data_IF_391581183674
#
_entry.id   IF_391581183674
#
_cell.length_a   1.000
_cell.length_b   1.000
_cell.length_c   1.000
_cell.angle_alpha   90.00
_cell.angle_beta   90.00
_cell.angle_gamma   90.00
#
_symmetry.space_group_name_H-M   'P 1'
#
loop_
_entity.id
_entity.type
_entity.pdbx_description
1 polymer ?
#
# COMPACT_ATOMS: atom_id res chain seq x y z
N UNK A 1 -179.78 -202.67 -0.38
CA UNK A 1 -178.84 -202.94 -1.61
C UNK A 1 -178.07 -201.55 -2.06
N UNK A 2 -177.55 -200.68 -1.63
CA UNK A 2 -176.55 -199.66 -2.50
C UNK A 2 -177.19 -198.81 -2.84
N UNK A 3 -176.72 -197.35 -2.14
CA UNK A 3 -177.28 -196.53 -2.55
C UNK A 3 -176.60 -195.51 -1.00
N UNK A 4 -176.31 -195.91 -0.41
CA UNK A 4 -175.50 -194.73 0.87
C UNK A 4 -173.98 -194.49 0.98
N UNK A 5 -173.22 -194.90 -0.20
CA UNK A 5 -171.87 -194.84 -0.08
C UNK A 5 -171.15 -193.89 -0.75
N UNK A 6 -171.83 -193.24 -1.69
CA UNK A 6 -172.09 -192.10 -2.76
C UNK A 6 -171.82 -191.05 -2.37
N UNK A 7 -172.75 -190.53 -0.83
CA UNK A 7 -173.00 -189.27 -1.06
C UNK A 7 -172.09 -188.56 0.50
N UNK A 8 -171.48 -189.61 1.26
CA UNK A 8 -170.27 -189.16 2.19
C UNK A 8 -169.19 -188.55 1.33
N UNK A 9 -168.84 -189.17 0.51
CA UNK A 9 -167.35 -188.43 -0.39
C UNK A 9 -167.30 -186.72 -1.07
N UNK A 10 -168.40 -187.01 -1.51
CA UNK A 10 -168.65 -185.46 -1.85
C UNK A 10 -168.83 -184.47 -1.18
N UNK A 11 -169.30 -184.33 0.72
CA UNK A 11 -169.21 -183.49 1.29
C UNK A 11 -167.88 -183.55 1.75
N UNK A 12 -166.94 -184.33 1.97
CA UNK A 12 -165.51 -183.87 2.11
C UNK A 12 -164.82 -183.27 1.34
N UNK A 13 -164.68 -183.47 0.03
CA UNK A 13 -164.06 -182.52 -1.14
C UNK A 13 -164.30 -180.47 -1.19
N UNK A 14 -165.97 -180.87 -0.70
CA UNK A 14 -166.31 -179.34 -0.55
C UNK A 14 -165.72 -178.76 0.28
N UNK A 15 -165.81 -179.00 1.66
CA UNK A 15 -165.32 -178.46 2.88
C UNK A 15 -163.48 -178.39 2.55
N UNK A 16 -162.85 -178.77 1.70
CA UNK A 16 -161.57 -178.98 1.67
C UNK A 16 -161.28 -177.51 1.24
N UNK A 17 -161.70 -177.75 -0.24
CA UNK A 17 -162.10 -176.75 -0.88
C UNK A 17 -162.72 -175.17 -0.28
N UNK A 18 -163.21 -175.33 0.28
CA UNK A 18 -163.54 -174.14 1.80
C UNK A 18 -162.93 -173.43 2.31
N UNK A 19 -162.05 -174.84 3.06
CA UNK A 19 -160.97 -174.36 3.53
C UNK A 19 -159.87 -173.50 3.15
N UNK A 20 -159.49 -174.38 1.88
CA UNK A 20 -158.44 -174.10 1.22
C UNK A 20 -158.49 -172.42 0.33
N UNK A 21 -159.69 -171.82 0.16
CA UNK A 21 -160.30 -170.65 0.09
C UNK A 21 -160.52 -169.76 0.63
N UNK A 22 -160.57 -169.86 2.08
CA UNK A 22 -160.96 -168.79 3.38
C UNK A 22 -158.87 -168.68 3.51
N UNK A 23 -157.94 -169.93 3.77
CA UNK A 23 -156.64 -169.40 3.79
C UNK A 23 -156.20 -169.05 2.87
N UNK A 24 -156.50 -169.39 1.51
CA UNK A 24 -156.24 -168.35 0.53
C UNK A 24 -156.24 -166.70 0.16
N UNK A 25 -158.13 -166.22 0.78
CA UNK A 25 -158.16 -164.99 0.99
C UNK A 25 -157.48 -164.31 2.32
N UNK A 26 -157.29 -164.97 3.31
CA UNK A 26 -156.33 -164.46 4.20
C UNK A 26 -154.95 -164.62 4.01
N UNK A 27 -154.05 -165.33 3.07
CA UNK A 27 -152.65 -165.27 2.82
C UNK A 27 -152.68 -163.85 1.96
N UNK A 28 -153.99 -163.86 1.11
CA UNK A 28 -154.06 -162.70 0.03
C UNK A 28 -154.08 -161.28 0.89
N UNK A 29 -155.02 -161.14 1.79
CA UNK A 29 -154.93 -160.43 3.11
C UNK A 29 -153.31 -159.89 3.34
N UNK A 30 -153.15 -160.40 3.94
CA UNK A 30 -151.89 -160.48 5.18
C UNK A 30 -150.54 -160.15 4.44
N UNK A 31 -150.74 -160.91 2.92
CA UNK A 31 -149.92 -160.11 1.86
C UNK A 31 -149.92 -158.84 1.21
N UNK A 32 -151.20 -158.19 1.36
CA UNK A 32 -151.47 -157.02 1.25
C UNK A 32 -151.28 -156.15 2.05
N UNK A 33 -151.33 -156.54 3.53
CA UNK A 33 -151.48 -155.87 4.90
C UNK A 33 -149.33 -155.80 4.45
N UNK A 34 -148.98 -156.66 4.54
CA UNK A 34 -147.61 -156.29 4.76
C UNK A 34 -147.16 -155.64 3.48
N UNK A 35 -147.69 -155.44 2.13
CA UNK A 35 -147.40 -154.49 1.16
C UNK A 35 -147.87 -153.05 1.66
N UNK A 36 -148.76 -152.81 2.08
CA UNK A 36 -149.31 -151.57 2.47
C UNK A 36 -148.11 -151.12 4.06
N UNK A 37 -147.88 -151.69 4.88
CA UNK A 37 -146.76 -151.43 6.13
C UNK A 37 -145.33 -151.22 5.27
N UNK A 38 -145.22 -151.77 4.58
CA UNK A 38 -143.57 -151.49 3.51
C UNK A 38 -144.11 -150.07 2.61
N UNK A 39 -144.26 -150.12 2.28
CA UNK A 39 -145.11 -148.74 1.40
C UNK A 39 -145.39 -147.38 2.58
N UNK A 40 -145.93 -147.93 3.92
CA UNK A 40 -146.03 -147.24 5.12
C UNK A 40 -144.40 -146.72 5.62
N UNK A 41 -143.76 -147.74 5.58
CA UNK A 41 -142.26 -147.59 6.44
C UNK A 41 -141.21 -146.87 5.34
N UNK A 42 -141.54 -147.04 4.07
CA UNK A 42 -140.77 -146.41 2.67
C UNK A 42 -141.54 -145.02 2.58
N UNK A 43 -142.79 -144.69 3.05
CA UNK A 43 -142.89 -143.34 3.22
C UNK A 43 -142.37 -142.67 4.51
N UNK A 44 -142.20 -143.16 5.43
CA UNK A 44 -141.59 -142.80 6.90
C UNK A 44 -140.12 -142.43 6.75
N UNK A 45 -139.77 -143.03 5.98
CA UNK A 45 -138.10 -142.99 5.86
C UNK A 45 -138.10 -142.07 4.63
N UNK A 46 -138.31 -141.33 4.03
CA UNK A 46 -138.56 -140.58 3.18
C UNK A 46 -138.78 -139.37 3.56
N UNK A 47 -140.21 -139.53 4.14
CA UNK A 47 -140.38 -138.08 5.30
C UNK A 47 -138.70 -137.56 6.36
N UNK A 48 -138.62 -138.94 7.05
CA UNK A 48 -137.50 -138.61 7.96
C UNK A 48 -135.76 -138.05 6.86
N UNK A 49 -136.03 -138.47 5.90
CA UNK A 49 -134.73 -138.01 4.47
C UNK A 49 -134.67 -136.63 4.06
N UNK A 50 -136.17 -136.45 4.06
CA UNK A 50 -136.67 -134.83 3.71
C UNK A 50 -136.59 -133.89 4.37
N UNK A 51 -136.79 -134.20 5.86
CA UNK A 51 -136.39 -133.26 7.09
C UNK A 51 -135.22 -133.31 7.56
N UNK A 52 -134.45 -134.31 7.29
CA UNK A 52 -132.63 -134.56 7.57
C UNK A 52 -132.22 -133.81 6.43
N UNK A 53 -132.54 -133.51 4.99
CA UNK A 53 -132.37 -133.17 4.07
C UNK A 53 -132.73 -131.22 4.77
N UNK A 54 -133.82 -130.68 4.99
CA UNK A 54 -134.10 -129.46 5.53
C UNK A 54 -133.21 -129.29 6.73
N UNK A 55 -133.30 -129.58 7.32
CA UNK A 55 -132.40 -129.95 8.65
C UNK A 55 -130.82 -129.15 8.54
N UNK A 56 -130.59 -129.65 7.40
CA UNK A 56 -128.95 -129.75 7.09
C UNK A 56 -128.83 -128.44 6.06
N UNK A 57 -129.90 -128.07 5.07
CA UNK A 57 -130.05 -127.02 4.40
C UNK A 57 -129.71 -125.41 5.18
N UNK A 58 -130.91 -125.84 6.24
CA UNK A 58 -131.39 -125.03 7.09
C UNK A 58 -130.08 -124.17 8.24
N UNK A 59 -129.10 -125.49 8.35
CA UNK A 59 -127.59 -125.50 8.87
C UNK A 59 -126.65 -124.80 7.96
N UNK A 60 -126.69 -125.45 6.76
CA UNK A 60 -125.54 -124.66 5.67
C UNK A 60 -125.92 -123.04 5.53
N UNK A 61 -127.67 -122.69 5.24
CA UNK A 61 -128.14 -121.77 5.39
C UNK A 61 -127.32 -120.84 6.44
N UNK A 62 -127.33 -121.14 7.03
CA UNK A 62 -127.33 -120.35 9.19
C UNK A 62 -125.62 -120.10 8.93
N UNK A 63 -125.22 -121.15 8.51
CA UNK A 63 -124.01 -121.11 8.53
C UNK A 63 -122.96 -120.09 7.38
N UNK A 64 -123.71 -120.07 6.20
CA UNK A 64 -123.21 -119.13 5.19
C UNK A 64 -123.87 -117.67 5.95
N UNK A 65 -124.57 -117.59 6.35
CA UNK A 65 -125.39 -116.31 7.17
C UNK A 65 -124.29 -115.75 8.04
N UNK A 66 -123.93 -116.76 8.89
CA UNK A 66 -122.72 -116.21 9.79
C UNK A 66 -121.55 -116.10 9.65
N UNK A 67 -121.23 -116.60 8.35
CA UNK A 67 -119.75 -116.54 7.39
C UNK A 67 -119.60 -115.63 7.02
N UNK A 68 -120.94 -114.87 6.64
CA UNK A 68 -121.08 -113.71 5.50
C UNK A 68 -121.33 -112.38 7.03
N UNK A 69 -121.67 -112.67 8.11
CA UNK A 69 -121.62 -111.66 8.83
C UNK A 69 -120.38 -111.65 9.69
N UNK A 70 -119.50 -112.56 9.53
CA UNK A 70 -118.42 -112.56 9.97
C UNK A 70 -117.29 -111.94 8.99
N UNK A 71 -117.88 -111.88 7.68
CA UNK A 71 -116.53 -111.15 6.82
C UNK A 71 -117.22 -109.75 6.65
N UNK A 72 -118.34 -109.86 7.00
CA UNK A 72 -118.96 -108.16 6.87
C UNK A 72 -118.45 -107.30 8.07
N UNK A 73 -118.46 -108.16 9.30
CA UNK A 73 -117.48 -107.67 10.35
C UNK A 73 -115.79 -107.42 10.22
N UNK A 74 -115.33 -108.17 9.56
CA UNK A 74 -113.83 -108.18 9.39
C UNK A 74 -113.57 -107.10 8.82
N UNK A 75 -114.58 -106.72 7.51
CA UNK A 75 -114.30 -105.68 6.30
C UNK A 75 -114.49 -104.23 7.04
N UNK A 76 -115.81 -104.37 8.09
CA UNK A 76 -115.94 -103.33 8.44
C UNK A 76 -114.78 -102.80 9.83
N UNK A 77 -114.18 -103.34 9.93
CA UNK A 77 -112.99 -103.91 10.86
C UNK A 77 -112.08 -103.04 10.73
N UNK A 78 -111.65 -103.67 9.65
CA UNK A 78 -110.22 -103.82 8.68
C UNK A 78 -110.21 -102.15 8.33
N UNK A 79 -111.65 -101.82 7.98
CA UNK A 79 -111.63 -100.19 7.23
C UNK A 79 -111.67 -99.50 8.30
N UNK A 80 -112.15 -99.99 9.43
CA UNK A 80 -111.96 -98.68 10.76
C UNK A 80 -110.24 -98.88 11.30
N UNK A 81 -109.48 -99.51 11.08
CA UNK A 81 -108.36 -99.60 11.33
C UNK A 81 -107.46 -98.74 10.11
N UNK A 82 -107.77 -99.21 9.15
CA UNK A 82 -106.93 -98.34 8.12
C UNK A 82 -107.77 -96.78 8.05
N UNK A 83 -108.63 -96.42 8.40
CA UNK A 83 -109.16 -95.05 8.22
C UNK A 83 -108.55 -94.37 9.73
N UNK A 84 -108.55 -95.31 11.19
CA UNK A 84 -107.73 -94.71 12.06
C UNK A 84 -106.03 -94.58 11.89
N UNK A 85 -105.52 -95.35 10.93
CA UNK A 85 -104.35 -95.29 10.55
C UNK A 85 -103.99 -94.12 9.86
N UNK A 86 -104.89 -93.90 8.76
CA UNK A 86 -104.78 -92.58 7.56
C UNK A 86 -104.87 -91.53 8.52
N UNK A 87 -106.01 -91.17 9.54
CA UNK A 87 -106.43 -90.25 10.43
C UNK A 87 -105.15 -89.97 11.53
N UNK A 88 -104.41 -90.75 11.94
CA UNK A 88 -103.05 -90.80 12.71
C UNK A 88 -101.96 -90.43 11.95
N UNK A 89 -101.85 -90.64 10.53
CA UNK A 89 -100.85 -89.88 10.13
C UNK A 89 -100.70 -89.11 9.25
N UNK A 90 -102.37 -88.09 8.97
CA UNK A 90 -102.39 -86.95 8.79
C UNK A 90 -102.53 -85.97 9.74
N UNK A 91 -102.93 -86.71 11.10
CA UNK A 91 -102.72 -85.75 12.61
C UNK A 91 -101.03 -85.45 12.56
N UNK A 92 -100.19 -86.57 12.76
CA UNK A 92 -98.03 -86.42 12.64
C UNK A 92 -98.22 -85.60 11.47
N UNK A 93 -98.65 -85.65 10.32
CA UNK A 93 -97.89 -85.05 8.91
C UNK A 93 -98.48 -83.46 9.69
N UNK A 94 -99.58 -83.37 9.88
CA UNK A 94 -99.96 -81.97 10.51
C UNK A 94 -99.08 -81.09 11.33
N UNK A 95 -98.78 -82.24 12.21
CA UNK A 95 -97.60 -81.95 13.39
C UNK A 95 -96.62 -81.27 13.17
N UNK A 96 -96.07 -82.01 12.05
CA UNK A 96 -94.66 -82.53 11.45
C UNK A 96 -94.64 -81.07 10.40
N UNK A 97 -95.95 -80.52 10.10
CA UNK A 97 -95.78 -79.15 9.10
C UNK A 97 -95.43 -77.87 10.36
N UNK A 98 -96.12 -78.24 11.01
CA UNK A 98 -96.76 -77.00 12.19
C UNK A 98 -95.14 -76.86 12.93
N UNK A 99 -94.55 -77.72 13.04
CA UNK A 99 -93.12 -77.93 13.91
C UNK A 99 -92.14 -76.90 13.09
N UNK A 100 -91.99 -77.95 11.80
CA UNK A 100 -91.01 -77.15 10.71
C UNK A 100 -91.71 -75.41 9.91
N UNK A 101 -92.68 -75.09 10.07
CA UNK A 101 -93.09 -74.03 10.41
C UNK A 101 -92.51 -73.21 11.16
N UNK A 102 -92.76 -73.66 12.39
CA UNK A 102 -91.95 -73.03 13.59
C UNK A 102 -90.44 -72.48 13.41
N UNK A 103 -90.03 -73.49 13.02
CA UNK A 103 -88.35 -74.05 13.38
C UNK A 103 -87.94 -73.06 11.86
N UNK A 104 -88.42 -72.95 10.46
CA UNK A 104 -88.42 -72.01 9.92
C UNK A 104 -88.45 -70.17 10.17
N UNK A 105 -89.29 -70.21 10.83
CA UNK A 105 -89.84 -68.54 11.54
C UNK A 105 -88.14 -68.33 12.26
N UNK A 106 -88.09 -69.72 13.18
CA UNK A 106 -87.12 -69.32 14.04
C UNK A 106 -86.03 -69.01 13.62
N UNK A 107 -85.76 -69.97 12.79
CA UNK A 107 -84.13 -69.86 12.30
C UNK A 107 -84.05 -68.60 11.19
N UNK A 108 -85.29 -68.10 10.89
CA UNK A 108 -85.48 -66.63 10.24
C UNK A 108 -85.51 -65.40 10.83
N UNK A 109 -86.11 -65.72 12.30
CA UNK A 109 -85.38 -64.97 13.08
C UNK A 109 -84.24 -65.07 13.47
N UNK A 110 -83.98 -65.97 14.12
CA UNK A 110 -82.04 -65.89 14.54
C UNK A 110 -81.20 -64.87 13.26
N UNK A 111 -81.63 -65.62 12.38
CA UNK A 111 -80.49 -65.21 11.36
C UNK A 111 -80.75 -63.39 10.94
N UNK A 112 -81.89 -63.23 11.02
CA UNK A 112 -82.33 -61.60 10.79
C UNK A 112 -81.76 -60.82 12.00
N UNK A 113 -81.52 -61.55 13.55
CA UNK A 113 -80.95 -60.78 14.48
C UNK A 113 -79.64 -61.20 14.38
N UNK A 114 -78.98 -62.19 14.19
CA UNK A 114 -78.03 -61.95 13.69
C UNK A 114 -77.40 -61.14 12.55
N UNK A 115 -77.80 -60.87 11.82
CA UNK A 115 -77.68 -60.01 10.34
C UNK A 115 -77.42 -58.58 11.21
N UNK A 116 -78.77 -58.00 12.25
CA UNK A 116 -79.00 -56.88 12.40
C UNK A 116 -77.86 -56.30 13.83
N UNK A 117 -77.31 -57.67 14.72
CA UNK A 117 -75.88 -57.70 15.13
C UNK A 117 -74.88 -57.63 14.57
N UNK A 118 -74.63 -58.11 13.23
CA UNK A 118 -73.60 -57.19 12.54
C UNK A 118 -73.56 -56.18 11.40
N UNK A 119 -74.16 -55.64 11.53
CA UNK A 119 -74.34 -54.42 10.89
C UNK A 119 -74.26 -53.66 11.90
N UNK A 120 -75.12 -54.19 13.19
CA UNK A 120 -74.83 -52.76 14.52
C UNK A 120 -72.94 -52.72 14.20
N UNK A 121 -72.43 -53.72 14.62
CA UNK A 121 -71.29 -54.00 15.39
C UNK A 121 -70.11 -53.30 14.31
N UNK A 122 -70.64 -53.47 12.90
CA UNK A 122 -70.00 -52.78 11.46
C UNK A 122 -70.13 -51.36 11.51
N UNK A 123 -71.07 -50.62 12.05
CA UNK A 123 -71.87 -49.60 12.18
C UNK A 123 -71.00 -48.53 13.27
N UNK A 124 -70.77 -49.46 14.43
CA UNK A 124 -69.89 -48.72 15.70
C UNK A 124 -68.63 -48.70 15.78
N UNK A 125 -68.06 -50.26 14.71
CA UNK A 125 -66.77 -49.66 14.71
C UNK A 125 -66.52 -48.61 13.51
N UNK A 126 -67.15 -48.39 12.46
CA UNK A 126 -67.36 -47.29 11.52
C UNK A 126 -66.83 -46.16 11.95
N UNK A 127 -67.68 -45.91 12.82
CA UNK A 127 -68.13 -44.71 13.86
C UNK A 127 -67.22 -44.44 15.08
N UNK A 128 -66.60 -45.41 15.63
CA UNK A 128 -65.19 -45.01 16.42
C UNK A 128 -64.17 -45.10 15.58
N UNK A 129 -63.74 -45.65 14.34
CA UNK A 129 -62.81 -45.62 13.44
C UNK A 129 -63.21 -44.05 12.99
N UNK A 130 -63.97 -43.31 12.70
CA UNK A 130 -64.10 -42.29 12.10
C UNK A 130 -64.08 -41.16 13.23
N UNK A 131 -64.21 -41.25 14.39
CA UNK A 131 -64.27 -40.47 15.46
C UNK A 131 -62.64 -40.61 15.69
N UNK A 132 -62.01 -41.86 15.91
CA UNK A 132 -60.36 -41.57 15.73
C UNK A 132 -59.88 -40.54 14.62
N UNK A 133 -60.17 -41.14 13.72
CA UNK A 133 -59.51 -40.45 12.18
C UNK A 133 -59.70 -38.59 12.81
N UNK A 134 -60.90 -38.35 13.02
CA UNK A 134 -61.69 -37.35 13.38
C UNK A 134 -60.64 -36.61 14.40
N UNK A 135 -60.11 -37.29 15.93
CA UNK A 135 -59.66 -36.71 16.63
C UNK A 135 -57.92 -36.60 16.42
N UNK A 136 -57.31 -37.17 15.43
CA UNK A 136 -56.07 -37.37 14.88
C UNK A 136 -55.76 -36.15 13.85
N UNK A 137 -57.12 -36.01 13.19
CA UNK A 137 -56.86 -34.68 12.49
C UNK A 137 -56.68 -33.62 12.88
N UNK A 138 -57.84 -33.37 13.93
CA UNK A 138 -58.00 -32.52 15.25
C UNK A 138 -56.59 -31.93 15.62
N UNK A 139 -56.17 -33.05 16.13
CA UNK A 139 -54.95 -33.19 16.76
C UNK A 139 -53.25 -32.45 15.73
N UNK A 140 -53.86 -32.99 14.53
CA UNK A 140 -52.55 -32.53 13.46
C UNK A 140 -52.80 -31.20 13.47
N UNK A 141 -53.76 -30.65 12.66
CA UNK A 141 -54.53 -30.25 12.75
C UNK A 141 -54.28 -27.98 13.46
N UNK A 142 -54.40 -28.41 14.84
CA UNK A 142 -53.95 -27.82 15.84
C UNK A 142 -52.34 -27.80 15.73
N UNK A 143 -51.84 -29.03 15.52
CA UNK A 143 -50.13 -28.95 15.53
C UNK A 143 -49.56 -28.07 14.48
N UNK A 144 -50.17 -28.07 13.32
CA UNK A 144 -49.73 -27.72 12.03
C UNK A 144 -50.13 -25.91 12.28
N UNK A 145 -51.58 -25.63 13.29
CA UNK A 145 -51.61 -24.26 12.92
C UNK A 145 -50.45 -23.12 14.31
N UNK A 146 -49.99 -24.83 14.98
CA UNK A 146 -49.17 -24.16 16.17
C UNK A 146 -47.76 -23.68 15.49
N UNK A 147 -47.20 -24.61 14.79
CA UNK A 147 -45.82 -24.36 13.82
C UNK A 147 -46.24 -23.00 12.70
N UNK A 148 -47.34 -22.88 12.00
CA UNK A 148 -47.84 -21.74 11.48
C UNK A 148 -47.66 -20.14 12.21
N UNK A 149 -48.24 -20.56 13.25
CA UNK A 149 -47.98 -19.17 14.30
C UNK A 149 -46.45 -19.14 14.88
N UNK A 150 -45.75 -19.98 14.81
CA UNK A 150 -44.20 -20.18 15.45
C UNK A 150 -43.56 -19.30 14.12
N UNK A 151 -43.77 -20.18 12.90
CA UNK A 151 -43.09 -19.75 11.88
C UNK A 151 -43.47 -17.90 11.32
N UNK A 152 -44.53 -17.61 11.54
CA UNK A 152 -45.01 -16.32 11.27
C UNK A 152 -44.16 -14.69 12.39
N UNK A 153 -44.54 -15.53 13.61
CA UNK A 153 -43.24 -15.04 14.78
C UNK A 153 -41.97 -14.86 14.60
N UNK A 154 -41.55 -15.83 13.94
CA UNK A 154 -40.14 -16.18 13.61
C UNK A 154 -39.76 -15.47 12.42
N UNK A 155 -40.53 -15.20 11.50
CA UNK A 155 -40.30 -14.39 10.42
C UNK A 155 -40.46 -12.67 10.39
N UNK A 156 -41.88 -12.49 11.17
CA UNK A 156 -41.67 -11.63 11.83
C UNK A 156 -40.39 -10.69 12.78
N UNK A 157 -39.77 -11.88 13.65
CA UNK A 157 -38.67 -11.35 14.41
C UNK A 157 -37.35 -11.46 13.28
N UNK A 158 -36.99 -12.36 12.47
CA UNK A 158 -36.22 -12.00 10.91
C UNK A 158 -36.38 -10.63 10.20
N UNK A 159 -37.61 -9.91 10.11
CA UNK A 159 -37.78 -9.16 9.32
C UNK A 159 -37.26 -7.47 10.07
N UNK A 160 -37.95 -7.87 11.37
CA UNK A 160 -37.84 -6.63 12.14
C UNK A 160 -35.81 -6.51 12.68
N UNK A 161 -35.46 -7.70 12.57
CA UNK A 161 -33.76 -7.69 12.80
C UNK A 161 -33.05 -6.89 11.51
N UNK A 162 -33.65 -7.49 9.97
CA UNK A 162 -33.51 -7.05 9.35
C UNK A 162 -33.21 -5.42 8.77
N UNK A 163 -34.77 -4.95 9.29
CA UNK A 163 -35.36 -3.58 9.31
C UNK A 163 -34.15 -2.64 10.38
N UNK A 164 -33.92 -3.08 11.54
CA UNK A 164 -33.21 -2.64 12.45
C UNK A 164 -31.49 -2.84 12.23
N UNK A 165 -31.07 -3.40 11.24
CA UNK A 165 -29.43 -3.52 10.71
C UNK A 165 -29.38 -2.67 9.72
N UNK A 166 -30.92 -2.73 9.03
CA UNK A 166 -31.07 -1.49 7.52
C UNK A 166 -31.03 0.02 8.07
N UNK A 167 -31.52 0.38 9.45
CA UNK A 167 -31.83 1.32 9.76
C UNK A 167 -30.64 2.05 10.65
N UNK A 168 -29.95 1.04 11.66
CA UNK A 168 -28.94 1.45 12.12
C UNK A 168 -27.30 1.51 10.77
N UNK A 169 -27.76 0.88 9.73
CA UNK A 169 -26.58 1.20 8.88
C UNK A 169 -27.10 2.45 8.08
N UNK A 170 -27.73 2.63 7.93
CA UNK A 170 -28.58 3.89 7.14
C UNK A 170 -28.11 5.14 8.55
N UNK A 171 -28.24 5.18 9.46
CA UNK A 171 -27.89 6.04 10.52
C UNK A 171 -26.34 6.53 10.45
N UNK A 172 -25.54 5.50 10.51
CA UNK A 172 -24.36 5.15 10.31
C UNK A 172 -23.99 5.66 9.01
N UNK A 173 -24.45 5.80 7.75
CA UNK A 173 -24.01 5.92 6.90
C UNK A 173 -24.54 7.85 6.89
N UNK A 174 -25.95 8.31 7.20
CA UNK A 174 -25.69 9.53 7.36
C UNK A 174 -24.34 10.32 8.23
N UNK A 175 -24.38 9.69 9.09
CA UNK A 175 -23.32 10.22 10.17
C UNK A 175 -22.02 10.36 9.69
N UNK A 176 -21.14 9.47 8.74
CA UNK A 176 -20.32 9.02 8.24
C UNK A 176 -20.43 10.52 7.05
N UNK A 177 -21.62 10.76 6.63
CA UNK A 177 -21.56 11.85 5.70
C UNK A 177 -21.89 13.29 6.14
N UNK A 178 -22.11 13.30 6.97
CA UNK A 178 -22.29 14.62 8.02
C UNK A 178 -20.49 14.83 8.64
N UNK A 179 -19.77 13.76 8.88
CA UNK A 179 -18.72 13.82 9.12
C UNK A 179 -17.63 14.23 8.32
N UNK A 180 -17.88 13.93 7.08
CA UNK A 180 -17.43 13.68 5.44
C UNK A 180 -17.27 15.37 5.34
N UNK A 181 -18.84 15.82 5.46
CA UNK A 181 -18.52 17.27 4.80
C UNK A 181 -18.11 17.98 5.79
N UNK A 182 -18.51 18.06 7.06
CA UNK A 182 -17.47 18.90 8.15
C UNK A 182 -16.24 18.67 8.12
N UNK A 183 -15.56 17.57 8.26
CA UNK A 183 -13.90 17.46 7.47
C UNK A 183 -13.94 18.52 6.34
N UNK A 184 -14.45 18.13 4.91
CA UNK A 184 -14.39 19.09 4.07
C UNK A 184 -14.39 20.48 3.87
N UNK A 185 -15.44 20.75 5.22
CA UNK A 185 -15.14 22.33 5.84
C UNK A 185 -14.25 23.17 6.18
N UNK A 186 -13.80 22.00 7.25
CA UNK A 186 -12.70 22.16 8.11
C UNK A 186 -11.42 22.18 6.73
N UNK A 187 -11.31 21.53 5.80
CA UNK A 187 -10.33 21.43 4.92
C UNK A 187 -9.98 22.63 4.05
N UNK A 188 -11.31 23.24 3.53
CA UNK A 188 -11.56 24.29 3.05
C UNK A 188 -11.43 25.65 3.66
N UNK A 189 -11.67 25.61 5.07
CA UNK A 189 -11.19 26.61 5.96
C UNK A 189 -9.44 26.64 6.15
N UNK A 190 -8.68 25.31 5.71
CA UNK A 190 -7.33 25.03 6.32
C UNK A 190 -6.51 25.62 5.03
N UNK A 191 -7.08 25.23 3.86
CA UNK A 191 -6.41 25.58 2.91
C UNK A 191 -6.65 27.26 2.58
N UNK A 192 -7.98 28.12 3.01
CA UNK A 192 -7.39 29.08 2.70
C UNK A 192 -6.98 29.75 3.84
N UNK A 193 -6.96 29.74 5.07
CA UNK A 193 -6.01 29.97 6.35
C UNK A 193 -4.71 29.80 5.86
N UNK A 194 -4.05 28.69 5.41
CA UNK A 194 -2.47 28.68 4.89
C UNK A 194 -2.14 29.20 3.50
N UNK A 195 -3.27 29.89 2.54
CA UNK A 195 -3.18 30.56 1.53
C UNK A 195 -2.86 31.98 2.13
N UNK A 196 -3.56 32.31 3.13
CA UNK A 196 -3.45 33.39 3.65
C UNK A 196 -1.75 33.49 4.63
N UNK A 197 -1.73 33.04 5.23
CA UNK A 197 -0.28 32.48 6.07
C UNK A 197 0.83 32.48 5.17
N UNK A 198 0.59 31.53 3.65
CA UNK A 198 1.29 31.68 2.68
C UNK A 198 1.83 33.35 1.71
N UNK A 199 0.78 34.31 2.02
CA UNK A 199 0.65 35.56 1.23
C UNK A 199 1.57 36.43 2.25
N UNK A 200 1.18 36.31 3.18
CA UNK A 200 1.50 37.00 4.47
C UNK A 200 3.14 36.38 5.09
N UNK A 201 3.33 35.26 4.92
CA UNK A 201 4.90 34.74 4.99
C UNK A 201 6.02 35.51 3.58
N UNK A 202 5.32 35.29 2.37
CA UNK A 202 6.06 35.94 1.09
C UNK A 202 5.95 37.88 1.18
N UNK A 203 4.65 38.39 1.47
CA UNK A 203 4.82 39.73 2.01
C UNK A 203 5.75 40.24 3.13
N UNK A 204 6.14 39.43 4.28
CA UNK A 204 7.00 39.82 4.91
C UNK A 204 8.23 39.28 5.12
N UNK A 205 8.68 37.98 4.29
CA UNK A 205 10.10 36.99 4.67
C UNK A 205 10.40 38.26 3.15
N UNK A 206 10.18 38.07 2.14
CA UNK A 206 10.49 39.05 0.74
C UNK A 206 11.29 40.24 1.53
N UNK A 207 10.94 41.28 1.97
CA UNK A 207 11.60 42.54 2.64
C UNK A 207 12.55 42.01 3.49
N UNK A 208 12.30 41.06 4.78
CA UNK A 208 13.13 40.66 5.21
C UNK A 208 14.41 40.05 4.47
N UNK A 209 14.11 39.46 3.67
CA UNK A 209 15.34 38.63 2.82
C UNK A 209 16.37 40.09 2.18
N UNK A 210 15.70 41.05 1.80
CA UNK A 210 16.25 42.06 1.04
C UNK A 210 16.51 42.76 2.18
N UNK A 211 16.29 43.06 3.46
CA UNK A 211 16.88 44.05 3.92
C UNK A 211 17.87 43.23 4.95
N UNK A 212 18.18 42.42 5.04
CA UNK A 212 19.05 41.32 5.63
C UNK A 212 20.20 41.14 4.56
N UNK A 213 20.17 41.65 3.58
CA UNK A 213 20.84 41.14 1.94
C UNK A 213 21.87 42.58 2.38
N UNK A 214 20.90 43.43 1.99
CA UNK A 214 22.00 45.05 2.16
C UNK A 214 22.35 45.08 3.32
N UNK A 215 22.06 44.45 4.63
CA UNK A 215 22.79 44.65 5.93
C UNK A 215 23.79 44.02 5.95
N UNK A 216 24.27 43.01 5.09
CA UNK A 216 25.73 41.79 4.33
C UNK A 216 26.50 42.68 3.94
N UNK A 217 25.62 43.47 2.74
CA UNK A 217 26.55 44.13 2.00
C UNK A 217 27.03 45.18 2.63
N UNK A 218 26.73 46.06 3.51
CA UNK A 218 26.41 47.55 4.00
C UNK A 218 27.63 46.72 5.54
N UNK A 219 27.70 45.73 6.20
CA UNK A 219 28.81 45.31 6.51
C UNK A 219 30.07 45.04 5.99
N UNK A 220 29.85 44.72 4.86
CA UNK A 220 31.17 43.82 3.89
C UNK A 220 31.77 45.56 3.39
N UNK A 221 31.10 46.41 2.91
CA UNK A 221 31.70 47.50 2.23
C UNK A 221 32.11 48.04 3.75
N UNK A 222 31.67 48.67 4.52
CA UNK A 222 32.00 49.00 5.82
C UNK A 222 33.52 48.53 6.29
N UNK A 223 33.42 47.30 6.15
CA UNK A 223 34.96 46.58 6.68
C UNK A 223 36.00 46.63 5.51
N UNK A 224 35.64 46.93 4.34
CA UNK A 224 36.28 47.76 3.36
C UNK A 224 36.97 49.08 3.02
N UNK A 225 36.06 50.59 3.72
CA UNK A 225 36.27 51.45 4.37
C UNK A 225 36.96 51.27 5.67
N UNK A 226 36.49 50.36 5.94
CA UNK A 226 38.18 50.42 7.44
C UNK A 226 39.64 49.84 6.83
N UNK A 227 39.42 48.90 6.09
CA UNK A 227 40.76 48.65 6.07
C UNK A 227 41.47 49.42 4.60
N UNK A 228 40.90 50.87 4.30
CA UNK A 228 41.49 51.61 3.10
C UNK A 228 41.91 52.66 4.08
N UNK A 229 40.50 52.91 5.10
CA UNK A 229 40.96 54.33 5.74
C UNK A 229 42.32 53.86 6.84
N UNK A 230 42.56 52.34 6.91
CA UNK A 230 43.98 52.03 7.93
C UNK A 230 45.21 52.40 6.21
N UNK A 231 45.07 52.02 5.05
CA UNK A 231 46.04 52.13 4.21
C UNK A 231 46.30 53.49 4.00
N UNK A 232 45.48 54.83 3.87
CA UNK A 232 45.12 55.96 4.02
C UNK A 232 46.42 56.16 5.00
N UNK A 233 46.02 56.16 6.39
CA UNK A 233 47.08 56.66 7.27
C UNK A 233 48.07 55.95 6.99
N UNK A 234 48.71 54.71 7.02
CA UNK A 234 49.52 54.27 6.37
C UNK A 234 50.67 55.27 5.28
N UNK A 235 49.76 55.56 4.08
CA UNK A 235 50.32 56.18 2.99
C UNK A 235 50.68 57.51 3.31
N UNK A 236 49.69 58.56 4.26
CA UNK A 236 50.11 59.92 4.58
C UNK A 236 51.15 59.86 5.61
N UNK A 237 51.52 59.20 6.50
CA UNK A 237 52.78 58.81 7.41
C UNK A 237 54.04 58.51 6.54
N UNK A 238 53.82 57.70 5.05
CA UNK A 238 55.02 57.77 4.49
C UNK A 238 55.11 58.99 3.83
N UNK A 239 53.96 59.45 3.32
CA UNK A 239 54.08 61.12 2.03
C UNK A 239 54.48 62.25 3.21
N UNK A 240 54.18 62.31 4.18
CA UNK A 240 55.22 63.14 6.03
C UNK A 240 56.56 62.63 5.51
N UNK A 241 56.97 61.64 5.96
CA UNK A 241 58.71 61.22 5.68
C UNK A 241 58.98 61.96 4.51
N UNK A 242 58.28 61.56 2.69
CA UNK A 242 58.95 62.11 1.87
C UNK A 242 58.95 63.30 1.92
N UNK A 243 58.23 64.28 2.02
CA UNK A 243 57.78 65.71 2.26
C UNK A 243 58.73 66.30 3.19
N UNK A 244 59.38 65.55 4.47
CA UNK A 244 60.38 65.90 5.53
C UNK A 244 61.91 65.86 4.66
N UNK A 245 62.05 64.47 3.77
CA UNK A 245 63.02 64.26 2.92
C UNK A 245 63.57 65.72 2.12
N UNK A 246 62.12 65.55 0.78
CA UNK A 246 62.00 67.15 -0.03
C UNK A 246 62.67 68.19 0.48
N UNK A 247 61.99 68.88 1.40
CA UNK A 247 62.29 69.77 2.21
C UNK A 247 63.91 69.72 2.35
N UNK A 248 64.25 68.88 3.33
CA UNK A 248 65.93 68.99 4.11
C UNK A 248 66.46 68.46 2.17
N UNK A 249 66.40 68.20 1.50
CA UNK A 249 67.11 68.32 0.04
C UNK A 249 66.94 69.53 -0.91
N UNK A 250 65.79 70.18 -0.51
CA UNK A 250 65.91 71.80 -0.86
C UNK A 250 66.46 72.62 -0.19
N UNK A 251 66.82 72.39 1.27
CA UNK A 251 67.45 73.21 2.12
C UNK A 251 68.81 72.76 1.77
N UNK A 252 68.83 71.81 1.48
CA UNK A 252 70.72 71.62 0.75
C UNK A 252 70.71 72.40 -0.41
N UNK A 253 70.09 72.00 -1.05
CA UNK A 253 70.31 72.83 -2.82
C UNK A 253 70.56 74.04 -2.78
N UNK A 254 69.56 74.75 -1.88
CA UNK A 254 70.01 76.19 -1.44
C UNK A 254 71.16 76.40 -0.93
N UNK A 255 71.49 75.99 0.07
CA UNK A 255 72.86 76.01 0.48
C UNK A 255 74.03 75.75 -0.44
N UNK A 256 74.03 75.02 -1.15
CA UNK A 256 74.52 74.50 -2.45
C UNK A 256 75.19 75.59 -3.56
N UNK A 257 73.76 76.35 -3.91
CA UNK A 257 73.67 77.39 -5.00
C UNK A 257 73.92 78.42 -4.36
N UNK A 258 73.94 78.28 -3.25
CA UNK A 258 74.83 80.16 -2.71
C UNK A 258 76.06 79.37 -2.43
N UNK A 259 76.64 78.56 -1.85
CA UNK A 259 78.29 78.28 -2.06
C UNK A 259 78.22 78.46 -3.59
N UNK A 260 77.81 77.70 -4.13
CA UNK A 260 78.48 77.88 -6.08
C UNK A 260 78.62 79.58 -6.32
N UNK A 261 77.26 80.36 -6.09
CA UNK A 261 77.41 81.50 -6.71
C UNK A 261 78.46 82.48 -5.53
N UNK A 262 78.74 82.27 -4.52
CA UNK A 262 80.12 82.58 -4.08
C UNK A 262 81.15 82.34 -4.59
N UNK A 263 81.76 80.74 -5.02
CA UNK A 263 82.82 80.48 -5.53
C UNK A 263 82.61 81.16 -6.75
N UNK A 264 82.00 81.25 -7.62
CA UNK A 264 81.56 82.11 -9.23
C UNK A 264 82.09 83.49 -8.81
N UNK A 265 81.68 83.93 -7.87
CA UNK A 265 82.24 85.35 -7.80
C UNK A 265 83.61 85.33 -7.29
N UNK A 266 84.33 84.22 -6.52
CA UNK A 266 85.70 84.71 -6.13
C UNK A 266 86.37 84.23 -7.28
N UNK A 267 86.05 83.48 -8.20
CA UNK A 267 86.67 82.51 -9.64
C UNK A 267 86.54 84.18 -10.46
N UNK A 268 85.42 84.77 -10.60
CA UNK A 268 85.86 85.93 -11.58
C UNK A 268 86.47 87.01 -10.78
N UNK A 269 86.36 87.30 -9.62
CA UNK A 269 86.78 88.52 -8.99
C UNK A 269 88.66 87.79 -9.31
N UNK A 270 88.48 86.75 -9.38
CA UNK A 270 90.61 86.30 -9.18
C UNK A 270 90.55 86.70 -10.90
N UNK A 271 89.73 85.99 -11.56
CA UNK A 271 90.06 86.32 -12.75
C UNK A 271 90.15 87.61 -13.79
N UNK A 272 89.24 88.68 -13.02
CA UNK A 272 89.32 89.70 -13.18
C UNK A 272 90.78 90.84 -12.11
N UNK A 273 91.37 90.54 -11.37
CA UNK A 273 92.42 90.75 -10.44
C UNK A 273 93.60 90.37 -11.69
N UNK A 274 93.68 89.01 -12.44
CA UNK A 274 95.02 88.26 -13.03
C UNK A 274 94.75 89.29 -14.26
N UNK A 275 93.59 89.45 -14.53
CA UNK A 275 93.88 90.47 -16.04
C UNK A 275 94.20 91.90 -15.89
N UNK A 276 93.83 92.34 -15.01
CA UNK A 276 94.63 93.94 -14.45
C UNK A 276 96.03 94.10 -13.81
N UNK A 277 96.73 92.85 -13.60
CA UNK A 277 97.77 92.64 -13.56
C UNK A 277 98.68 92.10 -14.43
N UNK A 278 97.95 91.27 -15.66
CA UNK A 278 98.17 91.46 -16.57
C UNK A 278 98.81 92.34 -17.54
N UNK A 279 97.79 93.25 -17.85
CA UNK A 279 97.78 94.65 -18.34
C UNK A 279 98.61 95.43 -17.53
N UNK A 280 98.77 95.63 -16.54
CA UNK A 280 99.55 96.26 -15.38
C UNK A 280 101.08 96.02 -16.19
N UNK A 281 101.43 94.90 -15.85
CA UNK A 281 102.63 94.74 -16.19
C UNK A 281 103.10 94.52 -17.68
N UNK A 282 102.30 94.26 -18.74
CA UNK A 282 102.21 94.70 -20.44
C UNK A 282 102.22 96.28 -20.54
N UNK A 283 102.18 96.98 -19.47
CA UNK A 283 102.04 98.44 -19.74
C UNK A 283 103.35 99.19 -19.19
N UNK A 284 103.91 98.10 -18.34
CA UNK A 284 105.06 98.58 -17.43
C UNK A 284 106.11 98.22 -18.52
N UNK A 285 105.92 96.78 -19.30
CA UNK A 285 106.70 96.35 -20.02
C UNK A 285 107.05 96.82 -21.67
N UNK A 286 105.75 97.62 -21.90
CA UNK A 286 105.89 98.31 -22.87
C UNK A 286 106.70 99.77 -23.12
N UNK A 287 106.34 100.18 -21.84
CA UNK A 287 106.98 101.73 -21.41
C UNK A 287 108.46 101.21 -21.42
N UNK A 288 108.78 100.65 -20.50
CA UNK A 288 110.34 100.07 -20.75
C UNK A 288 110.90 100.64 -21.52
N UNK A 289 110.71 98.77 -22.74
CA UNK A 289 110.76 98.77 -24.15
C UNK A 289 111.01 100.35 -25.22
N UNK A 290 109.91 101.02 -24.39
CA UNK A 290 109.63 102.12 -25.80
C UNK A 290 110.84 103.39 -25.47
N UNK A 291 111.06 102.87 -23.76
CA UNK A 291 112.19 103.79 -23.34
C UNK A 291 113.55 103.99 -23.67
N UNK A 292 113.63 102.48 -24.08
CA UNK A 292 114.82 101.35 -24.32
C UNK A 292 115.46 101.59 -25.36
N UNK A 293 114.22 101.68 -26.81
CA UNK A 293 114.39 102.09 -28.02
C UNK A 293 114.42 103.20 -28.05
N UNK A 294 113.85 104.41 -27.64
CA UNK A 294 114.60 106.28 -27.29
C UNK A 294 115.82 106.56 -27.42
N UNK A 295 116.17 105.33 -26.16
CA UNK A 295 117.53 105.90 -25.85
C UNK A 295 118.52 105.02 -26.95
N UNK A 296 117.98 104.10 -27.56
CA UNK A 296 118.98 103.58 -28.56
C UNK A 296 118.71 104.46 -29.78
N UNK A 297 117.99 105.02 -30.31
CA UNK A 297 117.66 106.17 -31.04
C UNK A 297 118.22 107.45 -30.95
N UNK A 298 118.49 107.88 -30.01
CA UNK A 298 119.70 108.88 -29.51
C UNK A 298 121.07 108.49 -29.67
N UNK A 299 121.16 107.35 -29.02
CA UNK A 299 122.41 106.79 -29.00
C UNK A 299 123.06 106.47 -30.05
N UNK A 300 122.00 106.04 -31.13
CA UNK A 300 122.48 106.12 -32.75
C UNK A 300 122.52 106.96 -33.41
N UNK A 301 122.03 108.38 -33.24
CA UNK A 301 121.72 109.46 -33.49
C UNK A 301 123.47 110.15 -33.17
N UNK A 302 123.12 110.26 -31.51
CA UNK A 302 124.64 110.76 -30.98
C UNK A 302 126.02 109.95 -32.15
N UNK A 303 125.55 108.78 -32.32
CA UNK A 303 126.98 107.91 -33.10
C UNK A 303 127.17 108.18 -34.30
N UNK A 304 125.91 108.49 -35.87
CA UNK A 304 125.93 109.67 -36.31
C UNK A 304 126.61 110.64 -36.34
N UNK A 305 125.95 111.68 -35.78
CA UNK A 305 127.17 113.13 -34.95
C UNK A 305 128.51 112.31 -35.35
N UNK A 306 128.68 111.55 -34.45
CA UNK A 306 130.61 111.91 -34.19
C UNK A 306 131.08 111.25 -35.17
N UNK A 307 130.29 110.19 -36.00
CA UNK A 307 131.24 109.87 -37.23
C UNK A 307 131.37 110.17 -38.54
N UNK A 308 130.46 111.74 -38.26
CA UNK A 308 129.89 112.44 -39.67
C UNK A 308 131.45 113.64 -39.02
N UNK A 309 131.64 113.60 -37.74
CA UNK A 309 132.43 114.62 -37.11
C UNK A 309 134.07 114.50 -37.34
N UNK A 310 134.29 113.10 -37.19
CA UNK A 310 135.51 111.94 -37.16
C UNK A 310 135.93 112.49 -39.32
N UNK A 311 134.68 112.10 -39.82
CA UNK A 311 135.12 111.89 -41.16
C UNK A 311 135.22 113.77 -41.51
N UNK A 312 134.64 114.37 -40.98
CA UNK A 312 135.41 115.95 -41.41
C UNK A 312 136.49 115.84 -40.81
N UNK A 313 136.66 115.51 -39.24
CA UNK A 313 137.82 115.87 -39.33
C UNK A 313 139.44 115.33 -40.29
N UNK A 314 139.14 113.68 -40.75
CA UNK A 314 139.91 112.86 -41.03
C UNK A 314 140.25 114.06 -42.90
N UNK A 315 138.89 114.34 -43.41
CA UNK A 315 139.02 115.31 -45.04
C UNK A 315 140.09 116.48 -44.38
N UNK A 316 139.65 117.16 -43.36
CA UNK A 316 140.46 118.49 -43.09
C UNK A 316 141.38 118.32 -42.75
N UNK A 317 142.15 117.22 -41.49
CA UNK A 317 143.52 117.05 -41.32
C UNK A 317 144.25 117.24 -42.35
N UNK A 318 144.19 116.82 -43.54
CA UNK A 318 144.49 116.30 -44.47
C UNK A 318 145.62 115.04 -44.36
N UNK A 319 145.62 114.61 -43.00
CA UNK A 319 146.44 113.60 -42.33
C UNK A 319 146.35 112.18 -43.40
N UNK A 320 147.73 111.18 -43.61
CA UNK A 320 147.81 110.42 -44.18
C UNK A 320 147.04 109.11 -43.10
N UNK A 321 145.88 108.53 -44.01
CA UNK A 321 145.33 107.49 -43.69
C UNK A 321 145.60 106.40 -42.87
N UNK A 322 147.07 106.31 -42.56
CA UNK A 322 148.05 105.26 -41.90
C UNK A 322 148.24 105.90 -40.37
N UNK A 323 148.61 107.32 -40.99
CA UNK A 323 149.45 108.03 -39.78
C UNK A 323 147.64 107.96 -38.50
N UNK A 324 146.74 108.28 -38.77
CA UNK A 324 145.73 107.94 -38.03
C UNK A 324 145.13 107.04 -37.45
N UNK A 325 145.00 105.68 -37.95
CA UNK A 325 144.30 104.32 -37.88
C UNK A 325 145.53 103.93 -36.56
N UNK A 326 147.50 104.10 -37.10
CA UNK A 326 148.41 103.56 -35.95
C UNK A 326 148.33 104.64 -34.58
N UNK A 327 147.81 105.20 -34.38
CA UNK A 327 147.06 106.52 -33.32
C UNK A 327 146.34 105.46 -32.22
N UNK A 328 145.04 105.84 -33.53
CA UNK A 328 143.96 105.14 -33.25
C UNK A 328 144.02 103.38 -32.74
N UNK A 329 144.69 102.89 -33.46
CA UNK A 329 145.27 101.68 -32.56
C UNK A 329 145.74 101.40 -31.24
N UNK A 330 146.70 101.81 -31.33
CA UNK A 330 147.34 102.49 -29.80
C UNK A 330 146.16 103.06 -28.51
N UNK A 331 145.36 103.86 -29.30
CA UNK A 331 144.26 104.38 -28.04
C UNK A 331 143.37 103.15 -27.76
N UNK A 332 142.88 102.07 -28.79
CA UNK A 332 142.04 101.13 -28.77
C UNK A 332 142.85 100.04 -27.82
N UNK A 333 144.15 100.15 -27.80
CA UNK A 333 144.61 98.59 -27.06
C UNK A 333 144.89 99.31 -25.83
N UNK A 334 145.25 100.52 -25.40
CA UNK A 334 145.68 101.41 -24.07
C UNK A 334 143.79 101.58 -23.39
N UNK A 335 142.63 101.36 -24.09
CA UNK A 335 141.28 101.47 -23.73
C UNK A 335 140.22 100.20 -23.39
N UNK A 336 141.03 99.13 -24.10
CA UNK A 336 140.51 97.61 -23.44
C UNK A 336 141.76 96.85 -22.73
N UNK A 337 142.38 97.81 -22.50
CA UNK A 337 143.40 97.09 -21.67
C UNK A 337 143.26 97.55 -20.32
N UNK A 338 142.50 99.23 -20.25
CA UNK A 338 141.76 99.56 -18.88
C UNK A 338 140.53 98.75 -18.54
N UNK A 339 140.21 98.89 -19.61
CA UNK A 339 138.31 98.20 -19.68
C UNK A 339 138.69 96.71 -19.12
N UNK A 340 139.76 95.81 -19.34
CA UNK A 340 139.87 94.32 -18.76
C UNK A 340 140.44 94.53 -17.28
N UNK A 341 141.04 95.56 -17.15
CA UNK A 341 141.61 95.96 -15.44
C UNK A 341 140.41 96.47 -14.57
N UNK A 342 139.42 96.96 -14.77
CA UNK A 342 138.12 97.71 -14.30
C UNK A 342 137.11 96.24 -14.26
N UNK A 343 137.19 95.39 -15.41
CA UNK A 343 136.15 94.36 -15.37
C UNK A 343 137.21 92.98 -14.03
N UNK A 344 138.33 93.24 -14.01
CA UNK A 344 139.30 92.28 -12.95
C UNK A 344 138.89 92.77 -11.59
N UNK A 345 139.13 94.40 -11.33
CA UNK A 345 138.69 94.93 -10.37
C UNK A 345 137.40 94.88 -9.33
N UNK A 346 136.76 94.78 -10.38
CA UNK A 346 135.00 94.56 -10.26
C UNK A 346 134.79 92.95 -9.56
N UNK A 347 135.19 91.85 -10.52
CA UNK A 347 134.99 90.36 -10.34
C UNK A 347 135.70 90.75 -8.73
N UNK A 348 137.20 91.12 -8.51
CA UNK A 348 137.99 90.97 -7.09
C UNK A 348 136.30 91.09 -5.65
N UNK A 349 136.26 92.52 -6.16
CA UNK A 349 135.66 93.12 -5.26
C UNK A 349 133.99 92.29 -4.80
N UNK A 350 133.39 91.47 -5.80
CA UNK A 350 132.23 91.30 -5.61
C UNK A 350 132.74 89.73 -4.72
N UNK A 351 134.02 89.08 -4.96
CA UNK A 351 134.42 88.31 -4.31
C UNK A 351 134.40 88.65 -2.92
N UNK A 352 135.05 89.75 -2.65
CA UNK A 352 135.28 90.13 -1.09
C UNK A 352 134.13 90.43 -0.57
N UNK A 353 133.18 90.88 -1.46
CA UNK A 353 131.61 91.43 -0.74
C UNK A 353 130.84 90.04 -0.32
N UNK A 354 131.22 89.20 -0.83
CA UNK A 354 130.32 87.52 -0.45
C UNK A 354 131.26 86.82 0.83
N UNK A 355 132.59 86.91 0.41
CA UNK A 355 133.24 86.67 1.61
C UNK A 355 133.27 87.36 2.70
N UNK A 356 133.28 88.92 3.03
CA UNK A 356 132.63 89.31 3.81
C UNK A 356 131.12 89.09 4.38
N UNK A 357 130.06 88.66 3.90
CA UNK A 357 128.76 88.83 3.87
C UNK A 357 129.17 87.19 4.34
N UNK A 358 129.69 86.14 4.21
CA UNK A 358 129.91 84.98 4.75
C UNK A 358 130.20 85.17 6.32
N UNK A 359 131.30 85.96 6.21
CA UNK A 359 132.14 85.94 7.53
C UNK A 359 131.00 86.53 8.78
N UNK A 360 130.19 87.56 8.32
CA UNK A 360 129.15 88.13 8.96
C UNK A 360 127.92 87.20 9.54
N UNK A 361 127.51 86.56 8.88
CA UNK A 361 126.94 85.28 8.80
C UNK A 361 127.26 84.41 9.67
N UNK A 362 128.38 83.91 9.62
CA UNK A 362 128.86 83.57 10.80
C UNK A 362 129.19 83.64 11.77
N UNK A 363 129.94 85.01 11.95
CA UNK A 363 129.37 85.56 13.23
C UNK A 363 128.74 85.87 13.98
N UNK A 364 127.34 86.31 13.09
CA UNK A 364 125.91 86.33 13.71
C UNK A 364 125.58 85.26 14.49
N UNK A 365 125.63 83.75 13.44
CA UNK A 365 125.68 82.40 14.39
C UNK A 365 126.64 81.47 15.47
N UNK A 366 127.24 82.39 14.94
CA UNK A 366 128.28 81.88 16.74
C UNK A 366 128.07 82.95 17.75
N UNK A 367 127.58 84.25 17.66
CA UNK A 367 127.48 85.16 18.94
C UNK A 367 125.62 84.68 18.78
N UNK A 368 124.69 84.18 18.30
CA UNK A 368 123.21 83.67 18.38
C UNK A 368 123.72 82.03 19.19
N UNK A 369 124.96 81.70 18.70
CA UNK A 369 125.23 80.54 19.86
C UNK A 369 125.54 80.55 20.91
N UNK A 370 126.20 81.32 21.33
CA UNK A 370 127.07 81.95 22.55
C UNK A 370 125.55 82.75 23.17
N UNK A 371 124.54 82.81 22.65
CA UNK A 371 123.27 83.49 23.79
C UNK A 371 123.22 84.77 23.66
N UNK A 372 124.10 85.43 23.03
CA UNK A 372 123.94 86.68 22.84
C UNK A 372 123.24 87.15 21.61
N UNK A 373 122.14 87.73 22.16
CA UNK A 373 121.34 89.14 20.92
C UNK A 373 121.94 89.64 19.82
N UNK A 374 122.37 89.49 18.33
CA UNK A 374 123.12 90.70 17.41
C UNK A 374 122.39 91.77 17.24
N UNK A 375 121.53 92.15 18.17
CA UNK A 375 121.10 93.78 18.28
C UNK A 375 121.33 94.50 19.61
N UNK A 376 122.48 93.29 20.85
CA UNK A 376 122.84 93.88 21.40
C UNK A 376 123.82 94.27 22.03
N UNK A 377 124.55 94.34 20.16
CA UNK A 377 126.65 94.43 20.30
C UNK A 377 126.87 95.94 20.19
N UNK A 378 125.46 96.39 19.70
CA UNK A 378 125.59 98.24 20.09
C UNK A 378 126.36 98.61 18.58
N UNK A 379 127.04 97.67 17.63
CA UNK A 379 127.81 97.82 16.14
C UNK A 379 127.02 96.92 15.43
N UNK A 380 125.74 97.92 14.04
CA UNK A 380 125.44 97.15 13.14
C UNK A 380 126.86 97.13 11.87
N UNK A 381 126.93 95.04 11.34
CA UNK A 381 127.77 95.38 10.97
C UNK A 381 127.40 95.87 9.66
N UNK A 382 128.27 96.97 8.67
CA UNK A 382 127.74 97.48 7.65
C UNK A 382 128.50 96.30 6.23
N UNK A 383 127.56 96.17 5.71
CA UNK A 383 128.02 95.11 4.34
C UNK A 383 128.13 96.33 3.36
N UNK A 384 129.81 95.60 2.84
CA UNK A 384 130.61 96.08 1.60
C UNK A 384 129.01 96.31 0.95
N UNK A 385 129.12 97.31 0.30
CA UNK A 385 128.37 97.56 -1.24
C UNK A 385 128.97 97.50 -2.22
#
# INVERSE_FOLDING_TARGET
>A
MRCADEERAFAELLQEREKLNYFWVIEKKTKEEKHAELRAKEREMQDREEKHQLELNEREDGLWHDLRDVQTELCVTENGHTQAVRMMRLLQDKAVYSLRTEFEEDAKQALALHKQRMTRLREGAEEARRNEIATITAEKDAHVSEVIAKNAKDFAAIKRYYLDRTSSNLDLIKRLKEDHEELKRAETKDTKTLADLQSRYKSLNEPLKKARAEVERLTADLKLHTLDKKRLEAVKETLHKQENLLGNAQLQQEVDEQRLRRLTSDRDGLAGKFQKVLYSVQQKSGLKNLILEKKLDSLEETLEVSDSQMSEILVSANLDRATAGGISEKLDQVIRYKNDIIQALHEESQKIKEAHRQVVRAFQSKMMEAGVPVENTGFEVQLMA
#
